data_IF_479820991635
#
_entry.id   IF_479820991635
#
_cell.length_a   1.000
_cell.length_b   1.000
_cell.length_c   1.000
_cell.angle_alpha   90.00
_cell.angle_beta   90.00
_cell.angle_gamma   90.00
#
_symmetry.space_group_name_H-M   'P 1'
#
loop_
_entity.id
_entity.type
_entity.pdbx_description
1 polymer ?
#
# COMPACT_ATOMS: atom_id res chain seq x y z
N UNK A 1 -28.66 -14.91 -1.63
CA UNK A 1 -28.63 -14.42 -0.72
C UNK A 1 -28.68 -12.63 -0.74
N UNK A 2 -29.63 -12.14 -0.47
CA UNK A 2 -30.67 -10.89 -0.78
C UNK A 2 -28.76 -9.80 -0.18
N UNK A 3 -28.60 -8.91 -0.77
CA UNK A 3 -27.21 -7.98 -0.63
C UNK A 3 -27.34 -7.57 0.99
N UNK A 4 -28.61 -6.72 1.24
CA UNK A 4 -28.89 -6.80 2.89
C UNK A 4 -28.48 -7.78 3.78
N UNK A 5 -28.67 -9.30 3.45
CA UNK A 5 -28.18 -10.22 4.55
C UNK A 5 -26.63 -10.19 4.35
N UNK A 6 -25.73 -10.26 3.71
CA UNK A 6 -24.84 -10.24 3.35
C UNK A 6 -23.80 -9.59 3.96
N UNK A 7 -24.72 -7.69 4.43
CA UNK A 7 -24.39 -6.80 5.16
C UNK A 7 -24.33 -6.46 6.40
N UNK A 8 -25.31 -7.55 6.96
CA UNK A 8 -25.49 -7.72 7.89
C UNK A 8 -24.67 -8.80 8.62
N UNK A 9 -24.22 -9.79 7.91
CA UNK A 9 -22.76 -10.51 8.86
C UNK A 9 -21.90 -10.20 8.35
N UNK A 10 -20.96 -9.21 7.57
CA UNK A 10 -20.13 -8.66 7.72
C UNK A 10 -20.27 -7.41 8.54
N UNK A 11 -21.20 -6.86 8.98
CA UNK A 11 -21.33 -5.88 10.30
C UNK A 11 -21.05 -6.21 11.50
N UNK A 12 -21.57 -7.89 11.74
CA UNK A 12 -21.34 -8.48 13.18
C UNK A 12 -19.79 -9.18 13.17
N UNK A 13 -19.32 -9.64 12.33
CA UNK A 13 -18.04 -10.03 11.90
C UNK A 13 -17.05 -8.56 12.35
N UNK A 14 -17.42 -7.35 11.76
CA UNK A 14 -16.41 -6.25 11.98
C UNK A 14 -16.54 -5.97 13.56
N UNK A 15 -18.09 -6.11 14.19
CA UNK A 15 -18.44 -5.74 15.56
C UNK A 15 -17.20 -6.97 16.63
N UNK A 16 -17.49 -7.71 16.17
CA UNK A 16 -16.38 -8.62 16.50
C UNK A 16 -15.02 -8.53 16.88
N UNK A 17 -14.60 -8.14 15.34
CA UNK A 17 -13.37 -7.76 15.20
C UNK A 17 -12.54 -6.48 16.12
N UNK A 18 -13.53 -5.15 16.28
CA UNK A 18 -13.15 -4.50 16.69
C UNK A 18 -13.04 -5.04 18.66
N UNK A 19 -14.20 -5.21 18.55
CA UNK A 19 -14.29 -5.78 20.35
C UNK A 19 -13.02 -6.34 20.60
N UNK A 20 -12.17 -7.14 20.27
CA UNK A 20 -10.84 -7.99 19.74
C UNK A 20 -9.46 -7.30 19.62
N UNK A 21 -9.79 -5.92 18.78
CA UNK A 21 -8.58 -5.22 18.41
C UNK A 21 -8.98 -3.98 18.28
N UNK A 22 -8.97 -3.43 19.56
CA UNK A 22 -8.92 -2.03 20.09
C UNK A 22 -8.07 -0.73 19.46
N UNK A 23 -6.96 -1.41 18.66
CA UNK A 23 -6.28 -0.40 18.45
C UNK A 23 -6.50 -0.29 16.88
N UNK A 24 -6.66 -1.54 16.22
CA UNK A 24 -6.65 -1.64 14.79
C UNK A 24 -6.80 -0.17 13.87
N UNK A 25 -8.08 0.50 14.28
CA UNK A 25 -8.41 1.37 13.32
C UNK A 25 -7.51 2.72 13.56
N UNK A 26 -6.46 2.91 14.68
CA UNK A 26 -5.29 4.09 14.38
C UNK A 26 -4.10 3.48 13.43
N UNK A 27 -4.21 2.43 13.03
CA UNK A 27 -3.25 1.46 11.83
C UNK A 27 -3.56 0.98 11.00
N UNK A 28 -4.96 0.88 10.48
CA UNK A 28 -5.32 0.50 9.73
C UNK A 28 -7.17 0.78 9.50
N UNK A 29 -7.99 1.48 9.25
CA UNK A 29 -9.44 1.54 9.50
C UNK A 29 -10.29 0.73 9.07
N UNK A 30 -10.50 -0.09 9.66
CA UNK A 30 -11.67 -0.86 9.30
C UNK A 30 -12.83 -1.45 9.76
N UNK A 31 -13.19 0.40 10.15
CA UNK A 31 -14.67 0.37 10.82
C UNK A 31 -15.97 0.58 10.39
N UNK A 32 -15.48 0.17 9.25
CA UNK A 32 -16.70 -0.38 8.19
C UNK A 32 -16.63 -1.07 6.89
N UNK A 33 -17.83 -1.73 6.18
CA UNK A 33 -17.30 -2.69 5.27
C UNK A 33 -17.66 -2.08 3.74
N UNK A 34 -18.27 -0.85 3.94
CA UNK A 34 -18.08 0.39 3.16
C UNK A 34 -16.80 1.28 2.27
N UNK A 35 -16.14 1.16 2.99
CA UNK A 35 -15.13 1.83 2.88
C UNK A 35 -13.99 1.08 1.49
N UNK A 36 -13.34 1.97 1.08
CA UNK A 36 -12.47 1.55 0.35
C UNK A 36 -11.44 0.55 1.20
N UNK A 37 -10.79 -0.65 0.44
CA UNK A 37 -10.19 -1.54 0.77
C UNK A 37 -8.93 -2.02 -0.28
N UNK A 38 -8.24 -2.36 0.72
CA UNK A 38 -6.59 -2.66 -0.19
C UNK A 38 -7.15 -4.31 -1.21
N UNK A 39 -6.58 -4.82 -2.51
CA UNK A 39 -6.89 -5.27 -2.89
C UNK A 39 -6.14 -6.79 -2.15
N UNK A 40 -5.10 -6.43 -1.41
CA UNK A 40 -4.20 -7.18 -0.27
C UNK A 40 -5.05 -8.21 0.16
N UNK A 41 -6.37 -7.90 0.64
CA UNK A 41 -7.22 -9.95 1.40
C UNK A 41 -7.57 -10.02 0.65
N UNK A 42 -7.76 -9.86 -0.50
CA UNK A 42 -8.08 -11.16 -1.97
C UNK A 42 -6.79 -11.77 -1.70
N UNK A 43 -5.16 -10.91 -2.28
CA UNK A 43 -4.45 -11.60 -2.78
C UNK A 43 -3.53 -12.45 -1.47
N UNK A 44 -3.81 -12.30 0.16
CA UNK A 44 -3.37 -12.99 1.04
C UNK A 44 -4.24 -14.45 1.21
N UNK A 45 -5.61 -14.47 0.46
CA UNK A 45 -6.38 -15.11 0.23
C UNK A 45 -5.44 -16.67 -0.59
N UNK A 46 -5.20 -16.06 -1.85
CA UNK A 46 -4.22 -16.67 -2.54
C UNK A 46 -2.67 -16.85 -2.25
N UNK A 47 -2.13 -16.85 -0.68
CA UNK A 47 -0.98 -17.11 -0.45
C UNK A 47 0.63 -15.81 -0.62
N UNK A 48 -0.04 -14.35 -1.04
CA UNK A 48 0.47 -13.53 -0.47
C UNK A 48 1.06 -12.63 0.28
N UNK A 49 1.19 -13.22 1.68
CA UNK A 49 0.61 -13.00 2.52
C UNK A 49 1.89 -11.80 2.91
N UNK A 50 2.13 -11.53 2.36
CA UNK A 50 3.83 -9.98 2.72
C UNK A 50 3.69 -9.50 4.03
N UNK A 51 2.73 -8.71 4.62
CA UNK A 51 2.42 -7.97 5.97
C UNK A 51 2.42 -9.26 7.00
N UNK A 52 1.95 -9.96 6.88
CA UNK A 52 1.94 -10.78 8.45
C UNK A 52 3.56 -11.84 8.22
N UNK A 53 3.71 -12.38 6.81
CA UNK A 53 4.59 -12.92 6.63
C UNK A 53 6.07 -12.36 7.30
N UNK A 54 6.04 -10.70 6.88
CA UNK A 54 7.17 -9.88 7.96
C UNK A 54 7.05 -9.87 9.05
N UNK A 55 5.75 -9.97 9.82
CA UNK A 55 5.45 -9.92 10.52
C UNK A 55 5.89 -11.15 11.90
N UNK A 56 6.27 -12.38 11.19
CA UNK A 56 6.49 -13.47 11.65
C UNK A 56 7.61 -14.19 11.86
N UNK A 57 8.72 -14.12 13.07
CA UNK A 57 9.81 -14.60 12.73
C UNK A 57 9.66 -16.32 12.81
N UNK A 58 9.13 -16.84 12.93
CA UNK A 58 8.85 -18.44 13.14
C UNK A 58 8.86 -18.70 11.13
N UNK A 59 7.81 -17.79 10.00
CA UNK A 59 7.47 -18.20 9.18
C UNK A 59 9.09 -18.14 8.42
N UNK A 60 10.23 -18.23 8.37
CA UNK A 60 11.08 -17.61 7.84
C UNK A 60 11.54 -18.12 6.60
N UNK A 61 10.67 -19.46 6.08
CA UNK A 61 11.28 -20.22 5.04
C UNK A 61 9.70 -19.78 3.71
N UNK A 62 8.91 -19.40 4.32
CA UNK A 62 7.64 -18.76 3.74
C UNK A 62 8.17 -17.22 3.64
N UNK A 63 8.65 -16.42 4.33
CA UNK A 63 9.14 -15.11 4.07
C UNK A 63 10.41 -14.87 3.24
N UNK A 64 11.13 -15.76 3.06
CA UNK A 64 12.27 -15.93 2.36
C UNK A 64 11.69 -16.44 0.92
N UNK A 65 11.15 -17.25 0.64
CA UNK A 65 10.18 -17.78 -0.76
C UNK A 65 9.47 -17.07 -1.09
N UNK A 66 8.79 -16.19 -0.05
CA UNK A 66 7.80 -14.50 -0.94
C UNK A 66 8.51 -13.88 -2.32
N UNK A 67 9.90 -13.75 -1.98
CA UNK A 67 10.54 -12.86 -3.22
C UNK A 67 11.20 -14.06 -4.16
N UNK A 68 11.30 -15.13 -4.05
CA UNK A 68 11.49 -15.83 -5.16
C UNK A 68 10.26 -16.50 -6.12
N UNK A 69 8.97 -16.95 -5.63
CA UNK A 69 7.80 -16.96 -5.84
C UNK A 69 7.22 -16.42 -7.07
N UNK A 70 6.56 -16.92 -8.45
CA UNK A 70 5.53 -16.37 -9.29
C UNK A 70 4.15 -16.09 -8.56
N UNK A 71 4.28 -15.15 -8.92
CA UNK A 71 2.38 -14.13 -8.23
C UNK A 71 2.14 -13.87 -9.84
N UNK A 72 2.20 -14.18 -10.84
CA UNK A 72 1.28 -13.86 -11.83
C UNK A 72 -0.15 -14.36 -11.35
N UNK A 73 -0.28 -15.52 -11.28
CA UNK A 73 -1.30 -16.09 -10.50
C UNK A 73 -2.25 -15.42 -9.49
N UNK A 74 -1.67 -14.62 -8.80
CA UNK A 74 -2.65 -14.09 -8.04
C UNK A 74 -3.14 -12.32 -8.27
N UNK A 75 -2.25 -12.06 -9.72
CA UNK A 75 -3.40 -10.84 -10.53
C UNK A 75 -3.98 -11.14 -11.41
N UNK A 76 -3.80 -12.37 -12.00
CA UNK A 76 -4.76 -13.48 -13.06
C UNK A 76 -6.08 -13.04 -12.50
N UNK A 77 -6.06 -13.57 -10.82
CA UNK A 77 -6.63 -14.05 -10.48
C UNK A 77 -7.72 -12.49 -10.02
N UNK A 78 -6.63 -12.11 -9.47
CA UNK A 78 -7.83 -10.64 -8.90
C UNK A 78 -8.03 -9.48 -10.42
N UNK A 79 -7.43 -10.23 -11.19
CA UNK A 79 -8.43 -9.41 -12.39
C UNK A 79 -9.79 -9.94 -12.74
N UNK A 80 -10.01 -11.63 -12.51
CA UNK A 80 -10.84 -11.89 -12.85
C UNK A 80 -11.97 -12.12 -11.64
N UNK A 81 -11.76 -11.75 -10.43
CA UNK A 81 -12.53 -10.85 -9.32
C UNK A 81 -12.82 -9.56 -9.55
N UNK A 82 -12.42 -8.70 -10.27
CA UNK A 82 -12.68 -7.70 -10.41
C UNK A 82 -13.70 -7.39 -11.61
N UNK A 83 -13.44 -8.10 -12.77
CA UNK A 83 -14.51 -8.91 -13.51
C UNK A 83 -15.99 -9.07 -12.66
N UNK A 84 -16.07 -10.22 -11.88
CA UNK A 84 -16.88 -11.11 -11.47
C UNK A 84 -17.10 -9.72 -10.31
N UNK A 85 -16.44 -8.51 -9.48
CA UNK A 85 -17.46 -7.21 -9.40
C UNK A 85 -17.81 -6.52 -9.76
N UNK A 86 -16.99 -6.29 -11.36
CA UNK A 86 -18.08 -5.31 -12.14
C UNK A 86 -19.62 -5.55 -12.54
N UNK A 87 -19.54 -6.88 -12.56
CA UNK A 87 -21.16 -7.38 -12.88
C UNK A 87 -21.93 -6.88 -12.06
N UNK A 88 -21.74 -6.82 -10.58
CA UNK A 88 -22.40 -6.27 -9.39
C UNK A 88 -22.45 -4.84 -9.26
N UNK A 89 -21.22 -4.14 -9.30
CA UNK A 89 -21.08 -3.08 -9.18
C UNK A 89 -20.48 -2.20 -10.40
N UNK A 90 -21.20 -2.11 -11.68
CA UNK A 90 -20.55 -1.41 -12.47
C UNK A 90 -19.77 -0.15 -12.98
N UNK A 91 -18.59 -0.03 -13.43
CA UNK A 91 -18.49 1.67 -13.55
C UNK A 91 -19.34 2.35 -13.96
N UNK A 92 -19.60 3.61 -13.27
CA UNK A 92 -19.98 4.90 -13.98
C UNK A 92 -19.75 5.48 -15.05
N UNK A 93 -20.20 5.18 -16.23
CA UNK A 93 -20.25 5.85 -17.44
C UNK A 93 -18.99 4.77 -18.20
N UNK A 94 -18.59 5.46 -19.16
CA UNK A 94 -17.52 4.71 -20.47
C UNK A 94 -16.34 4.24 -20.10
N UNK A 95 -16.07 6.12 -19.04
CA UNK A 95 -14.25 6.17 -18.80
C UNK A 95 -14.23 6.12 -17.70
N UNK A 96 -14.74 5.43 -16.82
CA UNK A 96 -14.58 4.59 -15.35
C UNK A 96 -12.97 4.36 -15.32
N UNK A 97 -12.80 4.12 -14.24
CA UNK A 97 -11.33 3.45 -13.58
C UNK A 97 -11.80 3.07 -12.32
N UNK A 98 -11.13 1.83 -12.48
CA UNK A 98 -11.30 0.97 -10.59
C UNK A 98 -9.92 1.85 -9.99
N UNK A 99 -9.85 1.58 -8.99
CA UNK A 99 -8.77 2.80 -8.26
C UNK A 99 -8.15 1.57 -7.20
N UNK A 100 -7.47 0.87 -7.63
CA UNK A 100 -6.48 -0.21 -6.67
C UNK A 100 -5.70 0.24 -5.73
N UNK A 101 -5.01 -0.62 -4.81
CA UNK A 101 -3.66 -0.01 -3.65
C UNK A 101 -3.64 -1.22 -2.88
N UNK A 102 -2.32 -1.42 -3.07
CA UNK A 102 -1.61 -2.37 -2.32
C UNK A 102 -0.56 -2.67 -2.23
N UNK A 103 -0.01 -2.78 -1.07
CA UNK A 103 1.43 -3.07 -0.79
C UNK A 103 2.03 -3.92 -1.54
N UNK A 104 1.37 -4.67 -1.79
CA UNK A 104 1.46 -6.16 -2.39
C UNK A 104 1.87 -5.60 -4.00
N UNK A 105 1.21 -4.65 -4.09
CA UNK A 105 2.35 -4.28 -5.93
C UNK A 105 3.35 -3.89 -5.54
N UNK A 106 3.76 -2.86 -4.53
CA UNK A 106 5.06 -3.04 -4.70
C UNK A 106 6.23 -4.32 -4.45
N UNK A 107 5.77 -5.14 -3.38
CA UNK A 107 6.59 -6.38 -3.21
C UNK A 107 6.47 -6.94 -4.25
N UNK A 108 5.83 -7.43 -5.13
CA UNK A 108 5.80 -8.02 -6.50
C UNK A 108 5.37 -7.70 -7.51
N UNK A 109 6.60 -6.41 -7.61
CA UNK A 109 6.12 -5.30 -8.92
C UNK A 109 6.41 -6.12 -10.27
N UNK A 110 7.07 -6.80 -10.47
CA UNK A 110 7.18 -7.42 -12.13
C UNK A 110 5.53 -8.12 -12.09
N UNK A 111 5.16 -9.52 -11.47
CA UNK A 111 3.80 -9.64 -12.01
C UNK A 111 2.55 -8.83 -12.02
N UNK A 112 3.27 -7.96 -11.32
CA UNK A 112 1.92 -6.67 -10.58
C UNK A 112 2.12 -5.83 -12.70
N UNK A 113 3.14 -5.50 -12.95
CA UNK A 113 2.92 -5.04 -14.18
C UNK A 113 2.70 -5.85 -15.53
N UNK A 114 3.43 -6.78 -15.77
CA UNK A 114 3.23 -7.95 -16.85
C UNK A 114 1.72 -8.20 -16.75
N UNK A 115 1.12 -8.06 -15.60
CA UNK A 115 -0.76 -8.86 -15.81
C UNK A 115 -1.30 -7.40 -15.56
N UNK A 116 -1.37 -6.66 -15.03
CA UNK A 116 -2.09 -5.12 -14.60
C UNK A 116 -1.61 -4.18 -15.83
N UNK A 117 -0.60 -4.48 -16.12
CA UNK A 117 0.32 -3.44 -17.55
C UNK A 117 -0.37 -3.33 -18.88
N UNK A 118 -0.99 -4.55 -19.24
CA UNK A 118 -1.12 -5.13 -20.69
C UNK A 118 -1.75 -3.73 -20.62
N UNK A 119 -1.90 -3.96 -22.27
CA UNK A 119 -2.45 -2.19 -22.87
C UNK A 119 -4.16 -2.75 -23.13
N UNK A 120 -5.00 -3.99 -23.43
CA UNK A 120 -6.17 -3.76 -22.80
C UNK A 120 -6.89 -3.48 -21.59
N UNK A 121 -5.84 -3.15 -20.19
CA UNK A 121 -6.24 -2.34 -19.46
C UNK A 121 -6.31 -0.96 -19.19
N UNK A 122 -4.91 -0.43 -20.12
CA UNK A 122 -5.21 0.81 -19.89
C UNK A 122 -4.45 1.36 -18.91
N UNK A 123 -3.45 0.75 -18.01
CA UNK A 123 -3.64 1.06 -16.50
C UNK A 123 -2.72 2.50 -16.00
N UNK A 124 -2.43 3.02 -15.22
CA UNK A 124 -2.26 4.01 -14.87
C UNK A 124 -1.32 3.72 -13.91
N UNK A 125 -0.07 4.16 -13.25
CA UNK A 125 0.95 3.45 -12.15
C UNK A 125 0.85 4.84 -11.64
N UNK A 126 0.37 5.31 -10.01
CA UNK A 126 0.77 5.87 -9.16
C UNK A 126 2.10 5.27 -8.05
N UNK A 127 3.39 6.21 -8.40
CA UNK A 127 4.14 5.58 -7.59
C UNK A 127 4.31 6.82 -6.44
N UNK A 128 4.11 6.47 -5.16
CA UNK A 128 3.75 7.55 -3.90
C UNK A 128 5.38 7.67 -3.40
N UNK A 129 6.11 8.22 -3.45
CA UNK A 129 7.38 8.20 -2.55
C UNK A 129 7.46 8.82 -1.20
N UNK A 130 7.91 8.08 -0.09
CA UNK A 130 7.95 8.82 1.36
C UNK A 130 9.48 8.81 1.77
N UNK A 131 9.67 9.14 2.55
CA UNK A 131 11.18 9.44 3.40
C UNK A 131 11.50 7.71 3.45
N UNK A 132 12.57 6.94 3.44
CA UNK A 132 12.64 5.67 4.01
C UNK A 132 12.86 5.66 5.63
N UNK A 133 12.55 6.80 6.83
CA UNK A 133 13.27 6.35 7.75
C UNK A 133 11.79 6.87 8.52
N UNK A 134 11.13 8.18 7.96
CA UNK A 134 9.91 8.25 8.41
C UNK A 134 8.82 6.73 7.78
N UNK A 135 9.26 6.50 6.77
CA UNK A 135 7.98 5.32 6.65
C UNK A 135 8.36 3.84 7.31
N UNK A 136 10.06 3.64 7.70
CA UNK A 136 10.28 2.60 8.58
C UNK A 136 10.11 2.74 10.08
N UNK A 137 9.43 4.13 10.51
CA UNK A 137 8.59 4.14 11.60
C UNK A 137 7.48 4.11 11.75
N UNK A 138 6.98 4.05 10.51
CA UNK A 138 5.39 4.03 10.13
C UNK A 138 5.36 2.16 10.15
N UNK A 139 6.29 1.85 9.81
CA UNK A 139 6.40 0.32 9.36
C UNK A 139 6.18 -0.62 10.69
N UNK A 140 7.05 -0.32 11.84
CA UNK A 140 7.09 -1.12 12.50
C UNK A 140 6.19 -0.96 13.93
N UNK A 141 5.23 -0.31 13.54
CA UNK A 141 4.22 -0.70 14.61
C UNK A 141 3.18 -1.02 13.64
N UNK A 142 3.15 -1.01 12.77
CA UNK A 142 2.03 -2.03 11.54
C UNK A 142 2.42 -3.59 11.53
N UNK A 143 3.92 -3.78 11.89
CA UNK A 143 4.26 -5.38 12.07
C UNK A 143 3.93 -5.35 13.36
N UNK A 144 4.52 -4.81 14.18
CA UNK A 144 3.68 -5.12 15.80
C UNK A 144 2.08 -5.54 15.81
N UNK A 145 1.37 -4.30 15.31
CA UNK A 145 -0.22 -4.87 15.72
C UNK A 145 -0.58 -5.94 14.83
N UNK A 146 0.27 -6.15 13.36
CA UNK A 146 0.01 -7.59 13.19
C UNK A 146 0.50 -8.76 13.74
N UNK A 147 1.69 -8.54 14.31
CA UNK A 147 2.31 -9.94 15.54
C UNK A 147 1.09 -10.41 16.42
N UNK A 148 0.38 -8.83 17.15
CA UNK A 148 -0.81 -9.20 18.01
C UNK A 148 -1.63 -10.36 17.64
N UNK A 149 -1.52 -10.80 16.78
CA UNK A 149 -2.65 -11.41 16.32
C UNK A 149 -2.60 -12.89 16.79
N UNK A 150 -1.48 -12.80 16.93
CA UNK A 150 -0.40 -14.14 17.43
C UNK A 150 -0.08 -14.26 18.68
N UNK A 151 -0.59 -14.08 20.20
CA UNK A 151 -0.42 -13.70 20.91
C UNK A 151 1.25 -14.88 21.57
N UNK A 152 0.81 -16.24 21.28
CA UNK A 152 1.80 -17.13 21.87
C UNK A 152 2.92 -17.69 20.54
N UNK A 153 3.21 -16.90 19.75
CA UNK A 153 4.01 -17.34 18.72
C UNK A 153 5.84 -17.04 18.84
N UNK A 154 6.36 -18.25 18.41
CA UNK A 154 8.03 -17.70 18.73
C UNK A 154 8.66 -16.48 18.44
N UNK A 155 8.95 -15.81 18.98
CA UNK A 155 9.97 -14.39 18.11
C UNK A 155 9.15 -13.25 18.55
N UNK A 156 8.05 -13.78 18.98
CA UNK A 156 6.80 -12.44 18.88
C UNK A 156 8.04 -10.74 19.99
N UNK A 157 8.33 -11.00 20.76
CA UNK A 157 8.95 -9.89 21.49
C UNK A 157 9.91 -9.49 20.90
N UNK A 158 10.78 -9.79 20.13
CA UNK A 158 11.97 -9.65 19.33
C UNK A 158 12.13 -8.44 18.50
N UNK A 159 11.92 -7.25 19.47
CA UNK A 159 11.60 -6.18 18.31
C UNK A 159 13.26 -5.78 17.82
N UNK A 160 14.28 -6.17 18.18
CA UNK A 160 15.65 -5.72 17.66
C UNK A 160 15.58 -6.29 15.92
N UNK A 161 14.93 -7.86 16.29
CA UNK A 161 15.29 -9.13 14.95
C UNK A 161 13.86 -8.08 14.17
N UNK A 162 12.95 -7.64 14.72
CA UNK A 162 11.82 -6.80 13.69
C UNK A 162 12.60 -5.86 12.83
N UNK A 163 13.18 -4.93 13.67
CA UNK A 163 13.95 -3.77 12.95
C UNK A 163 15.34 -4.45 12.04
N UNK A 164 15.57 -5.21 12.30
CA UNK A 164 16.53 -5.37 11.09
C UNK A 164 15.90 -6.14 10.28
N UNK A 165 14.79 -6.66 10.30
CA UNK A 165 14.58 -7.37 9.60
C UNK A 165 13.46 -6.45 8.15
N UNK A 166 12.50 -5.30 8.66
CA UNK A 166 11.90 -4.62 8.24
C UNK A 166 12.81 -3.82 7.52
N UNK A 167 13.92 -3.14 8.04
CA UNK A 167 14.92 -2.51 7.09
C UNK A 167 15.59 -3.57 5.72
N UNK A 168 16.01 -4.90 6.33
CA UNK A 168 16.46 -5.27 5.14
C UNK A 168 15.00 -5.97 4.14
N UNK A 169 13.52 -5.99 4.26
CA UNK A 169 12.97 -6.02 3.37
C UNK A 169 12.03 -5.20 2.47
N UNK A 170 12.39 -4.01 2.94
CA UNK A 170 11.71 -2.50 2.88
C UNK A 170 13.08 -2.35 1.47
N UNK A 171 14.21 -2.28 2.17
CA UNK A 171 15.52 -2.15 1.09
C UNK A 171 15.34 -3.58 -0.46
N UNK A 172 15.67 -4.55 0.31
CA UNK A 172 14.84 -5.46 -1.01
C UNK A 172 13.83 -5.18 -1.90
N UNK A 173 12.24 -4.81 -1.24
CA UNK A 173 11.54 -4.70 -2.14
C UNK A 173 11.83 -3.03 -2.97
N UNK A 174 12.21 -2.34 -2.68
CA UNK A 174 12.43 -1.05 -3.32
C UNK A 174 13.70 -1.27 -4.04
N UNK A 175 14.62 -1.90 -4.01
CA UNK A 175 15.51 -2.35 -5.40
C UNK A 175 15.10 -3.25 -6.22
N UNK A 176 14.00 -4.25 -5.76
CA UNK A 176 13.31 -5.31 -7.14
C UNK A 176 12.80 -4.46 -7.66
N UNK A 177 11.25 -3.66 -7.14
CA UNK A 177 10.62 -2.70 -7.81
C UNK A 177 11.09 -1.70 -8.73
N UNK A 178 12.28 -0.91 -8.13
CA UNK A 178 13.28 0.08 -9.45
C UNK A 178 13.50 -0.97 -10.46
N UNK A 179 14.12 -1.99 -10.73
CA UNK A 179 14.51 -2.83 -11.39
C UNK A 179 13.20 -3.10 -12.18
N UNK A 180 12.25 -3.61 -11.78
CA UNK A 180 11.04 -4.82 -12.17
C UNK A 180 10.50 -2.70 -13.63
N UNK A 181 10.41 -1.89 -12.39
CA UNK A 181 9.82 -0.96 -13.64
C UNK A 181 10.78 -0.58 -14.76
N UNK A 182 12.55 -0.45 -14.47
CA UNK A 182 13.52 -0.13 -15.43
C UNK A 182 13.81 -1.20 -16.21
N UNK A 183 13.21 -2.59 -15.80
CA UNK A 183 13.01 -3.76 -17.29
C UNK A 183 11.79 -3.33 -17.83
N UNK A 184 10.84 -3.39 -17.22
CA UNK A 184 9.17 -2.89 -17.97
C UNK A 184 9.73 -1.44 -18.96
N UNK A 185 9.89 -0.58 -18.44
CA UNK A 185 10.15 0.65 -19.55
C UNK A 185 10.71 0.48 -20.68
N UNK A 186 12.22 -0.44 -19.84
CA UNK A 186 13.29 -0.44 -21.29
C UNK A 186 12.34 -1.68 -22.78
N UNK A 187 11.81 -2.45 -22.21
CA UNK A 187 10.89 -3.10 -22.73
C UNK A 187 10.03 -2.37 -24.15
N UNK A 188 9.55 -1.50 -23.16
CA UNK A 188 8.93 -0.55 -24.52
C UNK A 188 8.42 1.00 -23.81
N UNK A 189 10.13 2.31 -24.26
CA UNK A 189 9.94 3.42 -23.64
C UNK A 189 8.47 3.84 -23.69
N UNK A 190 7.13 3.67 -23.89
CA UNK A 190 6.13 4.19 -24.14
C UNK A 190 5.70 4.35 -22.77
N UNK A 191 5.55 3.11 -22.07
CA UNK A 191 5.09 2.73 -20.50
C UNK A 191 5.65 3.81 -19.52
N UNK A 192 7.09 4.30 -20.01
CA UNK A 192 7.02 5.31 -19.03
C UNK A 192 5.75 6.71 -18.28
N UNK A 193 5.42 6.85 -19.50
CA UNK A 193 3.96 7.59 -19.40
C UNK A 193 3.21 7.03 -18.74
N UNK A 194 3.07 5.93 -18.33
CA UNK A 194 2.02 4.77 -17.72
C UNK A 194 2.29 5.50 -15.87
N UNK A 195 3.47 5.96 -15.91
CA UNK A 195 3.72 5.94 -14.40
C UNK A 195 3.52 7.59 -14.39
N UNK A 196 3.09 7.39 -12.57
CA UNK A 196 3.77 9.16 -12.31
C UNK A 196 4.17 9.30 -11.28
N UNK A 197 5.21 9.68 -10.87
CA UNK A 197 6.01 9.84 -9.27
C UNK A 197 5.45 10.57 -8.33
N UNK A 198 5.44 10.79 -7.68
CA UNK A 198 4.68 11.90 -6.35
C UNK A 198 4.71 11.69 -4.54
N UNK A 199 5.53 12.90 -4.23
CA UNK A 199 5.70 13.15 -3.14
C UNK A 199 4.95 12.73 -2.02
N UNK A 200 5.14 11.70 -0.67
CA UNK A 200 3.92 11.56 0.35
C UNK A 200 3.49 12.53 0.91
N UNK A 201 4.75 13.58 1.02
CA UNK A 201 4.35 14.91 1.55
C UNK A 201 3.47 15.48 1.24
N UNK A 202 4.27 15.89 -0.57
CA UNK A 202 2.89 17.01 -1.37
C UNK A 202 1.30 16.02 -1.01
N UNK A 203 1.49 15.00 -1.34
CA UNK A 203 0.15 14.16 -1.12
C UNK A 203 -0.68 14.61 -0.33
N UNK A 204 -0.09 14.78 0.92
CA UNK A 204 -0.96 14.88 2.57
C UNK A 204 -1.10 16.06 2.71
N UNK A 205 -0.25 16.98 1.94
CA UNK A 205 -0.15 18.60 2.69
C UNK A 205 -1.08 19.44 1.69
N UNK A 206 -0.93 19.10 0.11
CA UNK A 206 -1.58 19.20 -0.74
C UNK A 206 -2.31 18.29 -1.74
N UNK A 207 -3.40 17.80 -0.77
CA UNK A 207 -3.88 16.62 -1.66
C UNK A 207 -4.83 17.03 -2.88
N UNK A 208 -5.35 18.30 -3.00
CA UNK A 208 -6.37 18.36 -4.03
C UNK A 208 -5.40 19.10 -5.31
N UNK A 209 -4.15 19.22 -5.11
CA UNK A 209 -3.14 19.76 -6.12
C UNK A 209 -2.71 18.56 -6.51
N UNK A 210 -2.50 17.48 -5.97
CA UNK A 210 -1.72 16.50 -6.18
C UNK A 210 -2.76 15.71 -6.80
N UNK A 211 -3.80 15.45 -6.44
CA UNK A 211 -4.77 14.84 -7.28
C UNK A 211 -5.46 15.45 -9.11
N UNK A 212 -5.47 16.98 -8.76
CA UNK A 212 -5.28 17.42 -10.49
C UNK A 212 -3.89 17.51 -11.13
N UNK A 213 -2.44 17.11 -10.67
CA UNK A 213 -1.85 16.61 -11.40
C UNK A 213 -1.68 15.65 -12.17
N UNK A 214 -2.23 14.52 -11.07
CA UNK A 214 -2.25 13.30 -11.53
C UNK A 214 -3.49 13.08 -12.56
N UNK A 215 -4.75 13.55 -12.48
CA UNK A 215 -5.64 14.18 -13.76
C UNK A 215 -5.06 14.60 -14.59
N UNK A 216 -4.67 15.76 -14.73
CA UNK A 216 -3.70 16.56 -16.01
C UNK A 216 -2.57 15.35 -16.37
N UNK A 217 -1.76 15.14 -15.85
CA UNK A 217 -0.59 13.81 -16.79
C UNK A 217 -1.57 12.72 -17.05
N UNK A 218 -2.09 11.92 -16.81
CA UNK A 218 -2.63 11.26 -17.21
C UNK A 218 -4.08 11.51 -18.68
N UNK A 219 -4.55 12.61 -18.45
CA UNK A 219 -5.47 13.37 -19.57
C UNK A 219 -6.96 12.72 -18.78
N UNK A 220 -7.06 12.84 -17.40
CA UNK A 220 -8.38 12.63 -17.10
C UNK A 220 -8.86 13.74 -16.77
N UNK A 221 -10.59 14.35 -16.76
CA UNK A 221 -11.08 15.13 -16.68
C UNK A 221 -11.36 15.05 -15.11
N UNK A 222 -11.21 16.52 -14.67
CA UNK A 222 -11.53 16.59 -13.16
C UNK A 222 -13.13 16.89 -13.21
N UNK A 223 -14.13 16.30 -12.76
CA UNK A 223 -15.30 16.63 -13.23
C UNK A 223 -16.38 16.70 -11.71
N UNK A 224 -17.41 17.97 -11.83
CA UNK A 224 -17.43 19.03 -10.55
C UNK A 224 -17.97 17.78 -9.35
N UNK A 225 -18.42 16.32 -10.06
CA UNK A 225 -18.72 16.06 -8.70
C UNK A 225 -17.40 15.15 -8.34
N UNK A 226 -16.32 14.73 -9.13
CA UNK A 226 -15.29 14.35 -8.65
C UNK A 226 -14.76 15.17 -7.83
N UNK A 227 -14.36 16.42 -7.94
CA UNK A 227 -13.97 17.78 -7.48
C UNK A 227 -14.38 18.05 -5.70
N UNK A 228 -16.00 17.94 -6.26
CA UNK A 228 -16.96 18.02 -4.77
C UNK A 228 -16.64 17.07 -3.74
N UNK A 229 -16.66 15.23 -4.30
CA UNK A 229 -15.97 14.69 -3.69
C UNK A 229 -15.12 14.72 -3.07
N UNK A 230 -14.04 14.84 -3.64
CA UNK A 230 -12.59 15.15 -3.14
C UNK A 230 -12.39 16.21 -1.90
N UNK A 231 -13.03 17.53 -2.24
CA UNK A 231 -13.26 18.74 -1.18
C UNK A 231 -14.11 18.15 -0.05
N UNK A 232 -15.20 17.20 -0.68
CA UNK A 232 -15.68 16.61 1.07
C UNK A 232 -14.92 15.34 1.93
N UNK A 233 -13.94 14.94 1.41
CA UNK A 233 -13.36 14.24 1.84
C UNK A 233 -12.22 14.69 2.22
N UNK A 234 -10.87 15.77 1.96
CA UNK A 234 -10.22 16.59 2.37
C UNK A 234 -10.84 16.92 3.66
N UNK A 235 -11.97 17.69 4.03
CA UNK A 235 -12.86 18.43 4.96
C UNK A 235 -13.17 17.17 6.11
N UNK A 236 -13.84 16.18 5.63
CA UNK A 236 -14.44 15.71 6.61
C UNK A 236 -14.56 13.84 6.77
N UNK A 237 -13.58 13.73 5.56
CA UNK A 237 -13.57 12.48 5.14
C UNK A 237 -12.01 11.19 5.77
N UNK A 238 -11.31 12.00 6.31
CA UNK A 238 -9.70 11.20 6.82
C UNK A 238 -10.88 10.50 7.87
N UNK A 239 -10.43 9.50 7.53
CA UNK A 239 -11.03 8.39 9.05
C UNK A 239 -9.33 8.43 10.13
N UNK A 240 -8.64 9.21 10.10
CA UNK A 240 -7.24 9.08 10.79
C UNK A 240 -7.86 10.36 12.02
N UNK A 241 -8.31 11.33 11.57
CA UNK A 241 -8.83 12.11 12.59
C UNK A 241 -10.03 11.72 13.33
N UNK A 242 -10.83 10.55 12.79
CA UNK A 242 -11.83 10.35 13.88
C UNK A 242 -10.99 9.62 15.28
N UNK A 243 -10.47 8.47 14.58
CA UNK A 243 -9.42 7.41 15.43
C UNK A 243 -8.12 7.75 16.01
N UNK A 244 -8.10 8.80 15.49
CA UNK A 244 -6.51 9.50 16.02
C UNK A 244 -4.98 8.81 14.90
N UNK A 245 -3.97 8.97 15.32
CA UNK A 245 -2.83 8.41 14.94
C UNK A 245 -1.78 7.67 15.66
N UNK A 246 -1.60 6.49 15.81
CA UNK A 246 -0.40 6.16 16.62
C UNK A 246 0.58 6.76 17.14
N UNK A 247 0.81 7.45 18.20
CA UNK A 247 2.32 8.00 18.51
C UNK A 247 3.45 7.08 18.36
N UNK A 248 4.56 8.11 17.58
CA UNK A 248 5.85 7.42 17.86
C UNK A 248 6.30 7.21 19.12
N UNK A 249 6.85 5.70 19.14
CA UNK A 249 7.61 5.50 20.70
C UNK A 249 9.28 4.92 20.19
N UNK A 250 10.16 6.10 20.55
CA UNK A 250 11.41 6.08 20.31
C UNK A 250 11.68 4.66 20.33
N UNK A 251 11.66 3.90 21.80
CA UNK A 251 11.97 2.58 21.93
C UNK A 251 11.26 1.67 21.14
N UNK A 252 10.52 1.64 19.99
CA UNK A 252 10.48 0.76 19.00
C UNK A 252 11.52 0.95 17.97
N UNK A 253 12.51 1.70 18.22
CA UNK A 253 13.40 2.14 17.15
C UNK A 253 14.62 1.79 17.42
N UNK A 254 15.11 0.28 16.47
CA UNK A 254 16.63 -0.48 16.99
C UNK A 254 17.55 0.12 15.86
N UNK A 255 17.17 1.10 15.08
CA UNK A 255 18.24 1.54 13.92
C UNK A 255 18.49 3.43 14.33
N UNK A 256 19.45 3.92 13.80
CA UNK A 256 19.84 5.08 13.53
C UNK A 256 19.43 5.86 12.20
N UNK A 257 19.20 6.72 12.09
CA UNK A 257 18.11 7.52 10.99
C UNK A 257 19.01 8.00 10.10
N UNK A 258 20.08 8.01 10.12
CA UNK A 258 21.65 9.00 9.39
C UNK A 258 21.97 7.37 9.20
N UNK A 259 22.14 6.34 9.47
CA UNK A 259 22.74 4.98 9.14
C UNK A 259 21.82 4.41 7.78
N UNK A 260 20.47 4.23 8.30
CA UNK A 260 19.20 4.41 7.38
C UNK A 260 19.47 5.63 6.09
N UNK A 261 19.56 6.34 6.50
CA UNK A 261 19.70 7.84 5.40
C UNK A 261 20.93 6.78 4.67
N UNK A 262 21.85 6.87 4.88
CA UNK A 262 23.29 6.25 3.91
C UNK A 262 22.54 4.85 3.55
N UNK A 263 22.13 4.16 4.10
CA UNK A 263 21.69 2.72 3.35
C UNK A 263 20.67 2.75 2.06
N UNK A 264 20.18 3.96 2.18
CA UNK A 264 18.77 3.89 1.30
C UNK A 264 19.25 5.39 0.13
N UNK A 265 20.90 5.37 -0.04
CA UNK A 265 21.27 6.58 -0.58
C UNK A 265 21.14 6.28 -2.51
N UNK A 266 20.81 4.98 -2.93
CA UNK A 266 20.56 4.60 -4.01
C UNK A 266 19.03 5.14 -4.43
N UNK A 267 17.96 5.59 -3.23
CA UNK A 267 16.77 5.68 -3.54
C UNK A 267 16.84 6.90 -3.58
N UNK A 268 17.18 7.86 -2.96
CA UNK A 268 17.62 9.17 -2.70
C UNK A 268 18.12 9.82 -4.16
N UNK A 269 19.42 9.44 -3.96
CA UNK A 269 19.99 9.45 -5.80
C UNK A 269 18.57 9.65 -6.96
N UNK A 270 17.89 8.67 -7.05
CA UNK A 270 16.66 8.44 -8.13
C UNK A 270 15.15 9.35 -8.07
N UNK A 271 15.10 9.22 -6.65
CA UNK A 271 13.93 9.82 -6.53
C UNK A 271 13.71 10.98 -5.63
N UNK A 272 14.93 11.60 -5.27
CA UNK A 272 15.27 12.81 -4.11
C UNK A 272 14.29 13.93 -4.25
N UNK A 273 13.99 14.18 -5.83
CA UNK A 273 13.05 15.07 -6.02
C UNK A 273 11.78 15.17 -5.50
N UNK A 274 11.13 14.18 -4.78
CA UNK A 274 9.68 13.63 -4.67
C UNK A 274 10.26 14.02 -2.85
N UNK A 275 11.68 13.58 -2.60
CA UNK A 275 11.17 13.70 -1.04
C UNK A 275 12.30 15.27 -0.78
N UNK A 276 12.27 16.39 -0.55
CA UNK A 276 12.71 17.33 -0.44
C UNK A 276 13.76 17.57 1.04
N UNK A 277 13.01 16.88 1.77
CA UNK A 277 13.17 17.26 3.28
C UNK A 277 13.98 15.86 3.92
N UNK A 278 14.89 15.22 3.48
CA UNK A 278 15.62 14.29 3.67
C UNK A 278 16.61 14.16 4.67
N UNK A 279 17.25 15.39 4.22
CA UNK A 279 18.77 15.75 4.90
C UNK A 279 18.56 17.27 5.18
N UNK A 280 17.45 17.73 6.06
CA UNK A 280 17.40 18.61 6.29
C UNK A 280 17.91 19.92 5.75
N UNK A 281 17.91 19.99 4.31
CA UNK A 281 17.36 20.75 3.37
C UNK A 281 15.87 21.58 2.95
N UNK A 282 15.82 22.44 3.92
CA UNK A 282 14.52 23.41 3.83
C UNK A 282 15.16 24.08 2.20
#
# INVERSE_FOLDING_TARGET
MESESRKNVLRDMLKLFESSHTEMNTVHNLDSFMNYEEELFFMEMLGQCFIISSAIPRLEQFRVNQFKRDYHYVYEALIDEFKMHLEEFPLKGEDGFLCLKAVNHFATMVPMLDVLGKDEYNARFIWIHREPVEQLKSFIPLLIATKGRFEYDLGKDDIEWLNKFAVKINEIVLKNSIAARDAWVAQDPSRAKRIFDVGFVEAVTKPKETVQKIYDYFGIEMTPEAEKQLEFIIKEGDPQRKHGRKLHDDKLYFFNDEDIRKKYQFYYDRFGQYMPYYYGKK
#
